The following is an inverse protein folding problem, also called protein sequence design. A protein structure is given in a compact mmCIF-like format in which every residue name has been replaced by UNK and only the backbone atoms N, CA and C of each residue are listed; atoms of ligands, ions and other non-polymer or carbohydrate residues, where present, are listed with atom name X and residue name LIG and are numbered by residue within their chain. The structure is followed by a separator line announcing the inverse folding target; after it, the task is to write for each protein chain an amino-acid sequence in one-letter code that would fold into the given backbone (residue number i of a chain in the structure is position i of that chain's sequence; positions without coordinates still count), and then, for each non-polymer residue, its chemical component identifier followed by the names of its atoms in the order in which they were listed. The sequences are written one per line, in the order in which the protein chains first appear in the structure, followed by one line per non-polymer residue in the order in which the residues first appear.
data_IF_183952262997
#
_entry.id   IF_183952262997
#
_cell.length_a   1.000
_cell.length_b   1.000
_cell.length_c   1.000
_cell.angle_alpha   90.00
_cell.angle_beta   90.00
_cell.angle_gamma   90.00
#
_symmetry.space_group_name_H-M   'P 1'
#
loop_
_entity.id
_entity.type
_entity.pdbx_description
1 polymer ?
#
# COMPACT_ATOMS: atom_id res chain seq x y z
N UNK A 1 4.70 -28.76 10.86
CA UNK A 1 3.38 -28.42 10.27
C UNK A 1 2.12 -28.11 11.45
N UNK A 2 1.78 -29.21 11.67
CA UNK A 2 0.45 -29.49 11.92
C UNK A 2 0.87 -28.86 13.76
N UNK A 3 1.75 -29.21 14.64
CA UNK A 3 1.70 -29.16 15.26
C UNK A 3 1.92 -27.26 15.66
N UNK A 4 2.54 -26.88 14.82
CA UNK A 4 2.28 -24.87 14.86
C UNK A 4 1.26 -24.78 14.50
N UNK A 5 -0.07 -25.28 13.41
CA UNK A 5 -1.43 -24.54 12.82
C UNK A 5 -1.98 -25.48 14.43
N UNK A 6 -1.77 -26.34 14.81
CA UNK A 6 -2.59 -26.58 16.20
C UNK A 6 -2.73 -25.28 17.69
N UNK A 7 -1.13 -25.28 17.81
CA UNK A 7 -0.75 -23.91 18.60
C UNK A 7 -1.22 -22.30 18.29
N UNK A 8 -1.66 -22.51 17.14
CA UNK A 8 -2.33 -21.12 16.73
C UNK A 8 -3.63 -20.92 16.67
N UNK A 9 -4.13 -22.24 16.61
CA UNK A 9 -5.79 -22.40 16.98
C UNK A 9 -6.10 -21.81 18.27
N UNK A 10 -5.49 -22.81 19.31
CA UNK A 10 -5.51 -22.42 20.43
C UNK A 10 -4.87 -21.15 21.43
N UNK A 11 -4.12 -20.51 20.08
CA UNK A 11 -3.97 -18.96 20.69
C UNK A 11 -4.94 -17.75 19.88
N UNK A 12 -6.01 -18.50 19.24
CA UNK A 12 -7.46 -17.82 18.69
C UNK A 12 -7.03 -17.51 17.14
N UNK A 13 -5.54 -17.78 16.46
CA UNK A 13 -5.13 -17.30 15.26
C UNK A 13 -5.27 -18.18 14.38
N UNK A 14 -6.48 -18.43 14.19
CA UNK A 14 -7.28 -19.34 12.95
C UNK A 14 -6.84 -18.69 11.62
N UNK A 15 -6.28 -17.93 11.69
CA UNK A 15 -6.36 -17.07 10.14
C UNK A 15 -4.17 -17.74 9.97
N UNK A 16 -3.60 -17.95 10.81
CA UNK A 16 -2.26 -18.52 10.98
C UNK A 16 -2.16 -19.55 10.84
N UNK A 17 -3.44 -20.52 11.82
CA UNK A 17 -3.29 -21.79 11.30
C UNK A 17 -3.75 -22.55 10.31
N UNK A 18 -4.70 -21.58 9.24
CA UNK A 18 -5.52 -22.21 8.18
C UNK A 18 -4.12 -21.95 7.38
N UNK A 19 -2.94 -20.96 6.90
CA UNK A 19 -2.34 -20.97 6.44
C UNK A 19 -1.01 -21.78 6.34
N UNK A 20 -0.69 -22.45 7.93
CA UNK A 20 0.34 -22.86 7.62
C UNK A 20 -0.05 -24.72 7.85
N UNK A 21 -1.55 -24.94 7.55
CA UNK A 21 -2.17 -26.25 6.98
C UNK A 21 -1.54 -26.34 5.71
N UNK A 22 -1.85 -25.33 5.28
CA UNK A 22 -1.56 -24.65 3.35
C UNK A 22 -0.16 -24.85 3.33
N UNK A 23 0.67 -24.51 3.60
CA UNK A 23 1.81 -24.32 3.46
C UNK A 23 2.53 -26.19 3.00
N UNK A 24 2.47 -27.18 3.92
CA UNK A 24 2.87 -28.12 3.12
C UNK A 24 2.30 -29.19 2.11
N UNK A 25 0.72 -28.91 2.18
CA UNK A 25 0.37 -29.38 0.68
C UNK A 25 1.23 -28.64 -0.68
N UNK A 26 0.90 -27.23 -0.34
CA UNK A 26 1.43 -26.15 -1.28
C UNK A 26 3.02 -26.85 -1.63
N UNK A 27 4.18 -26.93 -0.83
CA UNK A 27 5.59 -27.54 -0.74
C UNK A 27 5.52 -29.18 -1.59
N UNK A 28 4.49 -29.57 -1.31
CA UNK A 28 4.40 -31.15 -1.67
C UNK A 28 4.03 -30.84 -3.16
N UNK A 29 2.33 -30.59 -3.52
CA UNK A 29 2.61 -30.18 -5.07
C UNK A 29 3.38 -29.42 -5.80
N UNK A 30 4.54 -28.77 -5.22
CA UNK A 30 5.53 -28.36 -6.05
C UNK A 30 6.18 -29.35 -6.26
N UNK A 31 6.77 -30.07 -5.09
CA UNK A 31 7.40 -31.26 -5.40
C UNK A 31 7.39 -32.38 -6.50
N UNK A 32 5.69 -32.59 -6.75
CA UNK A 32 5.61 -33.24 -7.40
C UNK A 32 5.22 -32.85 -8.72
N UNK A 33 5.02 -31.59 -9.46
CA UNK A 33 5.11 -30.96 -10.75
C UNK A 33 6.87 -31.14 -11.02
N UNK A 34 7.66 -30.75 -10.18
CA UNK A 34 9.07 -30.52 -10.65
C UNK A 34 9.01 -31.86 -11.08
N UNK A 35 9.37 -33.34 -10.38
CA UNK A 35 8.93 -34.48 -10.73
C UNK A 35 8.45 -34.86 -12.10
N UNK A 36 6.82 -34.34 -12.10
CA UNK A 36 6.29 -34.52 -13.48
C UNK A 36 7.13 -33.95 -14.83
N UNK A 37 7.61 -32.69 -14.40
CA UNK A 37 8.05 -32.24 -15.36
C UNK A 37 9.58 -32.54 -16.14
N UNK A 38 10.14 -33.24 -14.64
CA UNK A 38 11.11 -33.68 -15.19
C UNK A 38 11.90 -35.38 -15.85
N UNK A 39 10.50 -35.72 -14.89
CA UNK A 39 10.28 -37.16 -15.50
C UNK A 39 11.64 -38.28 -15.17
N UNK A 40 12.26 -38.57 -15.72
CA UNK A 40 13.22 -39.72 -15.77
C UNK A 40 14.85 -38.83 -16.67
N UNK A 41 14.53 -37.39 -17.17
CA UNK A 41 16.03 -36.71 -16.86
C UNK A 41 16.60 -36.63 -15.74
N UNK A 42 18.08 -36.70 -16.17
CA UNK A 42 19.08 -36.51 -14.98
C UNK A 42 19.52 -34.89 -15.22
N UNK A 43 18.88 -34.38 -14.45
CA UNK A 43 19.23 -32.50 -13.51
C UNK A 43 20.17 -32.77 -13.05
N UNK A 44 20.87 -31.74 -12.93
CA UNK A 44 22.20 -31.41 -11.95
C UNK A 44 21.43 -31.33 -9.73
N UNK A 45 21.98 -31.25 -9.37
CA UNK A 45 21.62 -30.80 -8.30
C UNK A 45 21.70 -28.99 -8.16
N UNK A 46 22.33 -28.16 -9.29
CA UNK A 46 22.26 -26.89 -9.26
C UNK A 46 20.79 -26.60 -10.14
N UNK A 47 20.64 -27.15 -10.89
CA UNK A 47 19.50 -27.15 -11.47
C UNK A 47 18.59 -27.15 -11.12
N UNK A 48 18.31 -28.47 -10.22
CA UNK A 48 17.09 -28.57 -9.39
C UNK A 48 16.70 -28.24 -8.25
N UNK A 49 18.16 -27.13 -7.71
CA UNK A 49 18.12 -26.26 -7.09
C UNK A 49 16.99 -24.71 -7.40
N UNK A 50 17.35 -24.39 -8.16
CA UNK A 50 17.11 -22.89 -8.81
C UNK A 50 15.87 -23.36 -9.18
N UNK A 51 15.36 -24.52 -9.46
CA UNK A 51 13.80 -24.55 -9.80
C UNK A 51 12.84 -25.23 -8.98
N UNK A 52 13.34 -25.64 -7.86
CA UNK A 52 12.70 -25.67 -6.39
C UNK A 52 12.70 -24.27 -5.58
N UNK A 53 13.71 -23.16 -5.77
CA UNK A 53 13.70 -21.99 -5.56
C UNK A 53 13.01 -20.71 -6.06
N UNK A 54 12.72 -20.81 -7.61
CA UNK A 54 11.99 -20.27 -8.72
C UNK A 54 10.25 -20.59 -8.19
N UNK A 55 10.21 -22.19 -8.36
CA UNK A 55 8.60 -22.71 -7.73
C UNK A 55 8.27 -22.23 -6.59
N UNK A 56 9.67 -22.31 -5.38
CA UNK A 56 8.89 -21.48 -4.14
C UNK A 56 8.70 -20.20 -3.75
N UNK A 57 9.03 -19.68 -4.58
CA UNK A 57 9.21 -17.95 -4.87
C UNK A 57 7.57 -17.68 -5.82
N UNK A 58 6.97 -18.54 -6.58
CA UNK A 58 5.51 -18.63 -7.20
C UNK A 58 4.67 -18.77 -6.33
N UNK A 59 5.04 -19.37 -4.93
CA UNK A 59 3.75 -20.12 -4.01
C UNK A 59 3.14 -18.65 -3.67
N UNK A 60 1.91 -18.60 -3.53
CA UNK A 60 0.76 -17.80 -2.99
C UNK A 60 -0.04 -18.36 -2.52
N UNK A 61 -0.18 -18.35 -1.28
CA UNK A 61 -0.89 -19.00 -0.48
C UNK A 61 -2.14 -18.05 0.19
N UNK A 62 -3.17 -18.43 -0.48
CA UNK A 62 -4.74 -17.30 -0.23
C UNK A 62 -5.57 -17.77 1.19
N UNK A 63 -5.83 -17.15 1.51
CA UNK A 63 -6.91 -17.48 2.65
C UNK A 63 -8.02 -16.95 2.57
N UNK A 64 -9.21 -18.02 2.40
CA UNK A 64 -10.70 -17.32 2.44
C UNK A 64 -10.70 -16.45 3.81
N UNK A 65 -11.32 -15.08 3.79
CA UNK A 65 -11.81 -13.95 4.79
C UNK A 65 -12.40 -14.74 5.64
N UNK A 66 -12.70 -15.46 6.92
CA UNK A 66 -13.73 -15.88 7.55
C UNK A 66 -14.64 -15.03 8.30
N UNK A 67 -14.50 -13.66 7.90
CA UNK A 67 -15.22 -12.44 8.56
C UNK A 67 -16.55 -11.95 7.48
N UNK A 68 -17.46 -11.72 7.54
CA UNK A 68 -18.35 -10.62 6.98
C UNK A 68 -18.23 -9.45 6.40
N UNK A 69 -17.52 -8.90 7.49
CA UNK A 69 -17.69 -7.24 7.71
C UNK A 69 -15.85 -7.19 7.16
N UNK A 70 -15.77 -6.70 5.98
CA UNK A 70 -14.23 -6.85 5.31
C UNK A 70 -14.07 -5.59 4.51
N UNK A 71 -12.92 -4.68 4.37
CA UNK A 71 -12.86 -4.31 3.22
C UNK A 71 -12.04 -4.59 1.86
N UNK A 72 -12.63 -4.76 0.64
CA UNK A 72 -11.80 -5.12 -0.33
C UNK A 72 -10.90 -4.63 -0.93
N UNK A 73 -9.40 -4.98 -0.59
CA UNK A 73 -8.61 -4.06 -1.51
C UNK A 73 -8.32 -5.02 -2.67
N UNK A 74 -7.73 -4.58 -3.66
CA UNK A 74 -7.12 -4.79 -4.86
C UNK A 74 -7.11 -3.81 -6.42
N UNK A 75 -6.96 -4.44 -7.59
CA UNK A 75 -6.20 -4.60 -8.37
C UNK A 75 -7.42 -3.29 -9.41
N UNK A 76 -7.19 -2.47 -10.06
CA UNK A 76 -8.05 -1.70 -10.85
C UNK A 76 -8.97 -2.29 -11.72
N UNK A 77 -7.90 -3.35 -12.22
CA UNK A 77 -8.33 -3.94 -13.85
C UNK A 77 -9.07 -5.46 -13.25
N UNK A 78 -8.45 -6.27 -12.46
CA UNK A 78 -8.57 -7.15 -11.96
C UNK A 78 -9.91 -7.45 -11.04
N UNK A 79 -10.00 -6.59 -9.63
CA UNK A 79 -11.08 -6.55 -8.90
C UNK A 79 -12.32 -6.18 -9.49
N UNK A 80 -13.18 -7.27 -8.85
CA UNK A 80 -14.77 -7.10 -9.72
C UNK A 80 -15.42 -6.34 -8.26
N UNK A 81 -15.48 -4.84 -8.28
CA UNK A 81 -16.71 -4.67 -7.35
C UNK A 81 -18.09 -4.53 -7.44
N UNK A 82 -18.95 -4.68 -6.45
CA UNK A 82 -20.05 -4.75 -6.55
C UNK A 82 -20.78 -3.81 -5.54
N UNK A 83 -21.88 -2.96 -6.28
CA UNK A 83 -22.67 -2.00 -5.05
C UNK A 83 -21.96 -1.44 -3.90
N UNK A 84 -20.28 -0.80 -3.96
CA UNK A 84 -19.66 -0.28 -3.38
C UNK A 84 -20.41 0.91 -3.09
N UNK A 85 -20.34 1.38 -1.12
CA UNK A 85 -20.54 2.78 -1.07
C UNK A 85 -19.75 3.97 -1.00
N UNK A 86 -18.58 3.27 -0.81
CA UNK A 86 -17.33 4.00 -0.38
C UNK A 86 -16.41 3.70 -1.61
N UNK A 87 -15.53 4.21 -2.28
CA UNK A 87 -14.22 3.42 -3.05
C UNK A 87 -13.24 4.56 -3.11
N UNK A 88 -12.04 4.24 -2.61
CA UNK A 88 -10.97 4.63 -2.27
C UNK A 88 -9.82 4.50 -3.22
N UNK A 89 -9.25 4.97 -4.34
CA UNK A 89 -8.31 5.34 -5.54
C UNK A 89 -6.52 5.31 -4.74
N UNK A 90 -5.74 4.55 -4.25
CA UNK A 90 -4.39 4.98 -3.39
C UNK A 90 -3.89 5.00 -4.26
N UNK A 91 -2.68 6.27 -4.02
CA UNK A 91 -1.59 5.72 -4.83
C UNK A 91 -1.39 6.46 -6.68
N UNK A 92 -2.70 7.47 -6.92
CA UNK A 92 -2.88 7.89 -8.01
C UNK A 92 -1.68 8.54 -8.52
N UNK A 93 -0.54 8.27 -8.73
CA UNK A 93 0.73 9.12 -9.32
C UNK A 93 0.91 8.56 -10.57
N UNK A 94 1.71 9.66 -11.05
CA UNK A 94 2.16 9.06 -12.82
C UNK A 94 3.05 7.89 -12.27
N UNK A 95 3.35 7.43 -13.77
CA UNK A 95 3.88 5.95 -14.21
C UNK A 95 2.94 4.62 -13.50
N UNK A 96 2.22 4.65 -12.12
CA UNK A 96 1.49 4.22 -11.98
C UNK A 96 0.02 4.10 -12.90
N UNK A 97 -0.49 5.34 -12.63
CA UNK A 97 -1.72 5.50 -13.20
C UNK A 97 -1.57 6.50 -14.61
N UNK A 98 -1.38 6.13 -16.01
CA UNK A 98 -1.89 4.20 -16.46
C UNK A 98 -0.30 4.00 -15.87
N UNK A 99 -0.51 2.75 -15.93
CA UNK A 99 0.60 1.38 -15.45
C UNK A 99 1.68 1.76 -16.79
N UNK A 100 2.78 2.05 -16.80
CA UNK A 100 3.75 1.69 -17.86
C UNK A 100 3.64 0.48 -18.22
N UNK A 101 3.09 -0.16 -19.01
CA UNK A 101 3.36 -1.39 -19.70
C UNK A 101 4.81 -1.76 -19.64
N UNK A 102 5.55 -2.90 -19.72
CA UNK A 102 6.97 -3.11 -18.89
C UNK A 102 7.48 -4.04 -20.60
N UNK A 103 8.81 -3.42 -20.71
CA UNK A 103 9.32 -4.26 -22.29
C UNK A 103 9.82 -5.18 -22.16
N UNK A 104 8.80 -6.46 -21.27
CA UNK A 104 8.75 -7.50 -21.20
C UNK A 104 7.79 -8.19 -22.81
N UNK A 105 8.24 -8.71 -23.54
CA UNK A 105 7.81 -9.38 -24.62
C UNK A 105 8.96 -10.11 -25.67
N UNK A 106 8.29 -11.42 -25.69
CA UNK A 106 9.29 -11.58 -26.76
C UNK A 106 9.24 -10.91 -28.65
N UNK A 107 8.40 -10.74 -28.53
CA UNK A 107 7.73 -9.76 -30.29
C UNK A 107 7.85 -8.35 -29.63
N UNK A 108 8.51 -8.14 -30.58
CA UNK A 108 8.71 -6.65 -31.00
C UNK A 108 7.71 -5.81 -30.83
N UNK A 109 7.07 -4.40 -31.20
CA UNK A 109 6.19 -3.49 -31.80
C UNK A 109 6.21 -3.58 -32.87
N UNK A 110 6.84 -3.61 -34.14
CA UNK A 110 7.53 -4.27 -35.38
C UNK A 110 7.11 -5.72 -36.01
N UNK A 111 7.14 -6.66 -35.21
CA UNK A 111 7.06 -8.08 -34.92
C UNK A 111 5.23 -8.04 -35.26
N UNK A 112 4.49 -7.45 -33.86
CA UNK A 112 3.10 -7.23 -33.84
C UNK A 112 2.53 -6.74 -35.10
N UNK A 113 2.86 -5.39 -35.52
CA UNK A 113 2.18 -4.67 -36.42
C UNK A 113 2.12 -5.59 -37.85
N UNK A 114 3.51 -6.08 -37.97
CA UNK A 114 3.38 -7.30 -39.41
C UNK A 114 2.43 -7.98 -38.67
N UNK A 115 2.44 -9.01 -37.92
CA UNK A 115 1.18 -10.28 -37.42
C UNK A 115 0.12 -9.52 -37.59
N UNK A 116 -0.25 -8.47 -37.04
CA UNK A 116 -1.43 -8.02 -37.18
C UNK A 116 -2.10 -7.50 -38.67
N UNK A 117 -1.00 -7.30 -39.52
CA UNK A 117 -1.42 -7.15 -40.96
C UNK A 117 -1.68 -8.26 -41.52
N UNK A 118 -1.00 -9.13 -41.18
CA UNK A 118 -1.63 -11.15 -42.02
C UNK A 118 -2.98 -11.65 -41.07
N UNK A 119 -3.49 -10.91 -40.40
CA UNK A 119 -4.83 -10.94 -39.56
C UNK A 119 -4.75 -11.61 -38.70
N UNK A 120 -3.57 -11.80 -37.95
CA UNK A 120 -3.18 -12.34 -36.95
C UNK A 120 -4.01 -11.62 -35.05
N UNK A 121 -4.36 -12.06 -34.43
CA UNK A 121 -4.97 -11.62 -33.15
C UNK A 121 -4.01 -11.64 -32.33
N UNK A 122 -3.05 -10.49 -31.81
CA UNK A 122 -2.19 -10.27 -31.02
C UNK A 122 -3.09 -10.08 -29.27
N UNK A 123 -2.22 -9.64 -28.47
CA UNK A 123 -2.58 -8.99 -27.15
C UNK A 123 -1.90 -7.51 -27.43
N UNK A 124 -3.25 -6.69 -26.78
CA UNK A 124 -3.21 -5.32 -26.99
C UNK A 124 -1.64 -4.77 -27.03
N UNK A 125 -1.97 -3.62 -27.68
CA UNK A 125 -0.34 -2.77 -27.87
C UNK A 125 -0.29 -1.94 -27.00
N UNK A 126 0.60 -1.36 -26.60
CA UNK A 126 1.18 -0.47 -25.64
C UNK A 126 -0.04 0.88 -25.20
N UNK A 127 -0.50 1.42 -26.99
CA UNK A 127 -1.66 2.31 -27.08
C UNK A 127 -2.60 2.16 -26.53
N UNK A 128 -3.43 0.71 -27.17
CA UNK A 128 -4.83 -0.21 -26.68
C UNK A 128 -4.57 -0.35 -24.86
N UNK A 129 -3.76 -0.78 -24.54
CA UNK A 129 -3.71 -1.38 -23.14
C UNK A 129 -4.05 0.54 -22.24
N UNK A 130 -3.64 1.40 -22.78
CA UNK A 130 -3.61 2.47 -22.39
C UNK A 130 -5.01 3.02 -21.98
N UNK A 131 -5.50 3.17 -23.78
CA UNK A 131 -7.18 2.90 -23.44
C UNK A 131 -8.26 1.76 -23.05
N UNK A 132 -7.85 1.08 -22.47
CA UNK A 132 -8.52 -0.45 -21.57
C UNK A 132 -8.13 0.18 -20.30
N UNK A 133 -6.86 0.51 -19.44
CA UNK A 133 -7.04 1.07 -18.49
C UNK A 133 -7.95 2.34 -18.00
N UNK A 134 -7.87 3.43 -19.04
CA UNK A 134 -8.89 4.59 -19.05
C UNK A 134 -10.37 3.93 -19.25
N UNK A 135 -10.60 3.17 -19.28
CA UNK A 135 -11.91 2.57 -19.34
C UNK A 135 -12.42 2.06 -18.13
N UNK A 136 -11.14 1.27 -17.44
CA UNK A 136 -11.37 0.52 -16.14
C UNK A 136 -11.23 1.47 -15.18
N UNK A 137 -10.68 2.67 -15.44
CA UNK A 137 -10.85 3.82 -14.23
C UNK A 137 -12.39 4.57 -14.38
N UNK A 138 -12.63 4.41 -15.41
CA UNK A 138 -14.38 5.16 -16.00
C UNK A 138 -14.98 3.90 -14.83
N UNK A 139 -14.93 2.97 -15.28
CA UNK A 139 -16.37 2.14 -14.94
C UNK A 139 -15.79 2.02 -13.66
N UNK A 140 -14.62 2.03 -12.64
CA UNK A 140 -14.46 1.71 -11.45
C UNK A 140 -15.35 2.92 -10.67
N UNK A 141 -14.94 4.40 -11.43
CA UNK A 141 -14.12 5.63 -10.51
C UNK A 141 -16.15 5.93 -10.52
N UNK A 142 -17.19 5.22 -11.34
CA UNK A 142 -18.31 5.24 -11.71
C UNK A 142 -19.71 4.65 -10.49
N UNK A 143 -18.34 3.66 -9.85
CA UNK A 143 -19.39 2.60 -9.11
C UNK A 143 -19.79 2.74 -7.77
N UNK A 144 -19.01 4.00 -6.88
CA UNK A 144 -19.26 4.12 -5.53
C UNK A 144 -20.77 4.53 -5.49
N UNK A 145 -21.53 4.60 -4.79
CA UNK A 145 -23.08 4.94 -4.15
C UNK A 145 -23.00 6.41 -3.36
N UNK A 146 -22.04 6.55 -3.09
CA UNK A 146 -21.85 7.71 -1.69
C UNK A 146 -20.70 8.24 -1.94
N UNK A 147 -18.75 7.74 -1.98
CA UNK A 147 -17.79 8.74 -1.73
C UNK A 147 -16.80 8.06 -2.72
N UNK A 148 -16.38 8.88 -3.56
CA UNK A 148 -14.91 8.42 -4.27
C UNK A 148 -13.94 9.36 -4.04
N UNK A 149 -12.96 8.40 -3.08
CA UNK A 149 -11.37 9.04 -2.62
C UNK A 149 -10.55 9.16 -3.51
N UNK A 150 -9.60 10.12 -4.04
CA UNK A 150 -8.58 9.57 -4.78
C UNK A 150 -7.48 10.39 -3.84
N UNK A 151 -6.41 9.63 -3.94
CA UNK A 151 -5.30 10.07 -2.87
C UNK A 151 -3.78 9.50 -4.14
N UNK A 152 -3.00 10.61 -3.61
CA UNK A 152 -1.84 9.98 -4.49
C UNK A 152 -0.49 10.62 -3.34
N UNK A 153 0.29 10.08 -3.34
CA UNK A 153 1.94 10.13 -2.64
C UNK A 153 2.79 11.57 -3.18
N UNK A 154 3.49 12.39 -2.41
CA UNK A 154 4.05 13.63 -3.28
C UNK A 154 5.61 13.06 -3.03
N UNK A 155 6.11 12.01 -2.42
CA UNK A 155 7.23 11.59 -1.77
C UNK A 155 7.56 9.81 -1.74
N UNK A 156 8.36 9.12 -2.48
CA UNK A 156 8.35 7.59 -2.67
C UNK A 156 9.19 7.20 -1.11
N UNK A 157 8.51 6.15 -0.76
CA UNK A 157 10.10 5.51 0.00
C UNK A 157 11.29 5.93 0.27
N UNK A 158 11.98 5.64 -1.11
CA UNK A 158 13.59 6.47 -1.60
C UNK A 158 13.05 7.95 -1.15
N UNK A 159 12.44 8.58 -0.50
CA UNK A 159 12.49 10.24 -0.77
C UNK A 159 12.52 10.95 -1.92
N UNK A 160 12.01 10.36 -2.86
CA UNK A 160 12.09 10.76 -4.81
C UNK A 160 10.59 11.80 -4.46
N UNK A 161 10.72 12.97 -5.26
CA UNK A 161 9.84 13.42 -5.68
C UNK A 161 8.70 12.79 -6.79
N UNK A 162 7.32 12.27 -5.92
CA UNK A 162 6.51 11.51 -6.89
C UNK A 162 5.48 12.79 -7.50
N UNK A 163 5.13 12.56 -8.54
CA UNK A 163 4.18 13.55 -9.50
C UNK A 163 2.63 12.89 -9.38
N UNK A 164 1.33 13.60 -9.01
CA UNK A 164 0.51 13.30 -9.30
C UNK A 164 -0.36 12.61 -10.96
N UNK A 165 -0.87 11.45 -10.95
CA UNK A 165 -1.33 10.82 -12.23
C UNK A 165 -2.39 12.09 -12.74
N UNK A 166 -2.11 12.20 -14.25
CA UNK A 166 -3.15 12.98 -15.24
C UNK A 166 -4.67 12.82 -14.99
N UNK A 167 -4.72 11.78 -13.75
CA UNK A 167 -6.37 11.42 -13.65
C UNK A 167 -6.56 12.79 -12.53
N UNK A 168 -5.76 13.13 -11.93
CA UNK A 168 -5.97 14.33 -10.85
C UNK A 168 -5.77 16.20 -11.41
N UNK A 169 -5.68 16.23 -12.34
CA UNK A 169 -5.63 17.08 -13.37
C UNK A 169 -6.97 17.19 -13.86
N UNK A 170 -7.53 16.14 -14.79
CA UNK A 170 -8.76 16.01 -14.95
C UNK A 170 -9.80 16.23 -13.95
N UNK A 171 -10.29 15.06 -12.77
CA UNK A 171 -11.05 15.92 -12.01
C UNK A 171 -10.98 17.20 -11.58
N UNK A 172 -9.86 17.53 -11.34
CA UNK A 172 -9.83 19.05 -11.06
C UNK A 172 -10.52 19.96 -12.14
N UNK A 173 -10.49 19.63 -13.62
CA UNK A 173 -11.10 20.18 -14.17
C UNK A 173 -12.61 20.00 -14.56
N UNK A 174 -12.81 18.48 -14.10
CA UNK A 174 -14.51 18.20 -14.27
C UNK A 174 -15.10 18.78 -13.19
N UNK A 175 -14.37 19.60 -11.74
CA UNK A 175 -14.86 19.28 -10.54
C UNK A 175 -13.95 20.65 -9.93
N UNK A 176 -14.17 22.15 -10.59
CA UNK A 176 -13.63 23.20 -10.07
C UNK A 176 -13.42 23.27 -8.82
N UNK A 177 -14.44 23.32 -8.19
CA UNK A 177 -14.27 23.48 -6.40
C UNK A 177 -13.44 22.26 -5.88
N UNK A 178 -13.46 21.00 -6.27
CA UNK A 178 -12.60 20.37 -5.36
C UNK A 178 -11.18 20.39 -4.87
N UNK A 179 -11.09 20.84 -4.08
CA UNK A 179 -10.01 20.82 -3.05
C UNK A 179 -8.96 20.01 -2.77
N UNK A 180 -7.73 20.21 -3.22
CA UNK A 180 -6.64 18.62 -2.59
C UNK A 180 -6.91 18.92 -1.67
N UNK A 181 -6.90 17.93 -0.27
CA UNK A 181 -6.98 18.16 0.99
C UNK A 181 -5.15 17.29 1.33
N UNK A 182 -4.32 18.09 2.36
CA UNK A 182 -2.70 17.95 2.76
C UNK A 182 -3.55 17.42 3.97
N UNK A 183 -3.42 16.46 4.64
CA UNK A 183 -3.67 15.32 5.80
C UNK A 183 -2.64 16.48 6.92
N UNK A 184 -1.34 16.65 6.36
CA UNK A 184 0.08 17.41 7.17
C UNK A 184 -0.94 18.57 7.56
N UNK A 185 -1.89 19.00 6.31
CA UNK A 185 -2.22 20.43 7.11
C UNK A 185 -3.35 20.77 7.68
N UNK A 186 -3.55 19.64 8.05
CA UNK A 186 -4.92 20.06 9.08
C UNK A 186 -4.63 19.95 10.39
N UNK A 187 -5.77 20.52 11.73
CA UNK A 187 -5.46 20.77 12.83
C UNK A 187 -4.46 19.66 13.65
N UNK A 188 -3.57 19.99 14.27
CA UNK A 188 -3.18 18.89 15.56
C UNK A 188 -3.82 18.03 15.71
N UNK A 189 -5.04 18.79 16.37
CA UNK A 189 -6.39 17.57 17.07
C UNK A 189 -6.45 16.47 16.16
N UNK A 190 -6.85 16.66 14.70
CA UNK A 190 -7.26 15.80 13.98
C UNK A 190 -5.54 14.77 12.77
N UNK A 191 -4.92 15.43 13.26
CA UNK A 191 -3.45 14.42 12.81
C UNK A 191 -2.96 13.40 13.53
N UNK A 192 -3.42 13.61 15.48
CA UNK A 192 -3.26 12.91 16.08
C UNK A 192 -4.03 11.67 16.02
N UNK A 193 -3.61 10.19 15.26
CA UNK A 193 -4.55 9.17 14.87
C UNK A 193 -3.99 8.06 15.92
N UNK A 194 -2.88 7.92 15.97
CA UNK A 194 -2.10 6.95 16.96
C UNK A 194 -0.90 7.00 17.80
N UNK A 195 -0.38 6.72 18.51
CA UNK A 195 0.70 7.19 19.51
C UNK A 195 1.91 7.36 18.07
N UNK A 196 2.32 6.60 17.43
CA UNK A 196 3.38 6.53 16.54
C UNK A 196 3.45 7.72 15.57
N UNK A 197 2.36 8.49 15.21
CA UNK A 197 2.03 10.16 14.32
C UNK A 197 2.33 10.75 14.84
N UNK A 198 1.73 10.54 16.66
CA UNK A 198 1.74 11.46 17.68
C UNK A 198 3.42 11.96 17.84
N UNK A 199 4.29 10.72 17.81
CA UNK A 199 5.54 10.94 18.02
C UNK A 199 6.38 12.06 17.21
N UNK A 200 6.05 11.97 15.58
CA UNK A 200 6.78 12.91 14.90
C UNK A 200 6.34 14.29 14.91
N UNK A 201 4.68 14.44 15.17
CA UNK A 201 4.37 15.68 15.09
C UNK A 201 4.86 16.45 16.90
N UNK A 202 4.89 15.38 17.87
CA UNK A 202 4.97 16.31 18.66
C UNK A 202 6.69 16.69 18.72
N UNK A 203 7.35 16.19 18.23
CA UNK A 203 8.75 16.12 17.33
C UNK A 203 9.36 17.39 16.79
N UNK A 204 8.50 17.31 16.02
CA UNK A 204 7.99 18.62 14.86
C UNK A 204 7.66 20.08 16.13
N UNK A 205 6.65 19.77 17.00
CA UNK A 205 6.33 20.63 17.48
C UNK A 205 7.64 21.18 18.48
N UNK A 206 8.08 20.81 19.40
CA UNK A 206 8.96 20.79 20.58
C UNK A 206 9.94 21.64 19.50
N UNK A 207 10.61 21.59 18.49
CA UNK A 207 11.64 21.80 17.72
C UNK A 207 11.48 23.24 17.34
N UNK A 208 10.40 23.33 16.58
CA UNK A 208 9.55 24.74 16.31
C UNK A 208 9.55 25.75 17.39
N UNK A 209 8.93 25.45 18.73
CA UNK A 209 8.69 25.82 19.94
C UNK A 209 10.55 26.20 20.46
N UNK A 210 11.17 25.35 20.34
CA UNK A 210 13.09 25.63 20.62
C UNK A 210 13.56 26.96 19.31
N UNK A 211 13.22 27.12 18.36
CA UNK A 211 13.47 27.48 17.54
C UNK A 211 12.85 28.71 17.02
N UNK A 212 12.00 29.14 18.03
CA UNK A 212 11.12 30.39 18.52
C UNK A 212 9.89 30.90 17.25
N UNK A 213 9.78 29.68 16.72
CA UNK A 213 8.86 29.78 15.61
C UNK A 213 7.07 29.39 15.73
N UNK A 214 7.05 28.89 17.29
CA UNK A 214 5.58 28.53 17.35
C UNK A 214 5.26 29.90 18.68
N UNK A 215 4.06 30.46 18.26
CA UNK A 215 3.63 31.90 18.70
C UNK A 215 3.67 32.91 18.07
N UNK A 216 3.81 33.06 16.69
CA UNK A 216 3.45 33.83 15.22
C UNK A 216 2.42 34.29 14.94
N UNK A 217 1.43 33.07 15.34
CA UNK A 217 -0.27 33.07 15.36
C UNK A 217 -0.59 32.92 16.56
N UNK A 218 -1.46 32.43 17.34
CA UNK A 218 -2.57 32.35 18.10
C UNK A 218 -2.95 31.01 18.17
N UNK A 219 -3.25 30.47 17.04
CA UNK A 219 -3.60 29.40 16.51
C UNK A 219 -1.84 28.38 17.15
N UNK A 220 -0.77 28.58 16.39
CA UNK A 220 0.15 28.03 16.45
C UNK A 220 0.76 27.38 18.42
N UNK A 221 0.51 28.64 18.65
CA UNK A 221 0.78 28.68 20.11
C UNK A 221 -0.48 27.62 20.87
N UNK A 222 -1.62 27.57 20.54
CA UNK A 222 -2.79 26.72 20.64
C UNK A 222 -2.69 25.69 20.46
N UNK A 223 -2.32 25.10 19.07
CA UNK A 223 -1.92 23.53 18.67
C UNK A 223 -0.88 22.92 19.18
N UNK A 224 0.53 24.14 19.97
CA UNK A 224 1.59 23.10 20.52
C UNK A 224 0.79 23.22 22.05
N UNK A 225 -0.28 23.55 22.85
CA UNK A 225 -0.46 23.89 23.78
C UNK A 225 -1.24 22.31 24.00
N UNK A 226 -2.06 21.83 23.11
CA UNK A 226 -3.12 20.47 22.86
C UNK A 226 -1.96 19.57 23.22
N UNK A 227 -1.50 19.64 21.68
CA UNK A 227 -0.20 18.15 21.42
C UNK A 227 0.52 18.02 22.50
N UNK A 228 1.36 19.37 22.91
CA UNK A 228 1.87 18.84 24.88
C UNK A 228 1.54 18.61 25.63
N UNK A 229 0.23 19.42 25.86
CA UNK A 229 -1.01 18.70 27.16
C UNK A 229 -1.27 17.16 27.36
N UNK A 230 -1.71 16.96 25.84
CA UNK A 230 -1.85 15.29 25.30
C UNK A 230 -0.69 14.65 25.28
N UNK A 231 0.65 15.00 24.61
CA UNK A 231 1.30 13.55 25.24
C UNK A 231 2.00 13.70 26.60
N UNK A 232 1.50 14.86 27.53
CA UNK A 232 1.83 14.85 29.35
C UNK A 232 0.36 14.54 29.76
N UNK A 233 -0.23 13.97 28.91
CA UNK A 233 -1.24 13.64 30.41
C UNK A 233 -0.85 12.62 30.95
N UNK A 234 -1.85 12.34 31.75
CA UNK A 234 -1.31 10.87 32.81
C UNK A 234 -1.41 9.73 32.05
N UNK A 235 -2.91 9.30 31.46
CA UNK A 235 -3.55 8.33 30.25
C UNK A 235 -2.50 8.29 29.02
N UNK A 236 -1.87 9.27 28.42
CA UNK A 236 -0.83 8.60 27.53
C UNK A 236 0.84 8.25 27.97
N UNK A 237 1.09 9.12 29.15
CA UNK A 237 2.35 8.51 29.75
C UNK A 237 2.00 7.14 31.11
N UNK A 238 1.23 6.91 30.96
CA UNK A 238 1.04 5.27 31.64
C UNK A 238 1.80 4.12 31.07
N UNK A 239 2.05 4.67 29.56
CA UNK A 239 3.04 4.05 28.93
C UNK A 239 4.46 4.02 29.21
N UNK A 240 5.47 3.22 29.81
CA UNK A 240 6.44 3.26 29.95
C UNK A 240 7.50 3.52 28.65
N UNK A 241 6.86 3.59 27.95
CA UNK A 241 8.12 3.82 26.38
C UNK A 241 7.61 5.76 25.65
N UNK A 242 6.15 5.57 25.80
CA UNK A 242 5.84 6.83 25.41
C UNK A 242 6.53 7.99 27.00
N UNK A 243 6.04 7.70 27.95
CA UNK A 243 6.92 8.59 28.94
C UNK A 243 8.07 8.45 28.93
N UNK A 244 8.87 7.65 28.29
CA UNK A 244 10.59 7.78 28.25
C UNK A 244 10.91 8.61 26.87
N UNK A 245 10.00 8.39 25.86
CA UNK A 245 9.83 9.55 24.94
C UNK A 245 9.92 10.56 25.20
N UNK A 246 8.94 11.10 25.27
CA UNK A 246 8.55 12.30 25.94
C UNK A 246 9.83 12.93 26.84
N UNK A 247 10.19 12.47 27.61
CA UNK A 247 11.48 12.53 28.34
C UNK A 247 12.64 13.13 27.73
N UNK A 248 12.90 12.08 26.56
CA UNK A 248 13.90 12.17 26.05
C UNK A 248 14.02 13.44 24.78
N UNK A 249 12.82 13.98 24.45
CA UNK A 249 12.43 14.68 23.46
C UNK A 249 12.70 16.05 24.59
N UNK A 250 12.29 16.43 25.34
CA UNK A 250 12.32 16.95 26.27
C UNK A 250 14.07 17.70 26.58
N UNK A 251 14.62 16.27 27.11
CA UNK A 251 15.71 16.86 27.06
C UNK A 251 16.66 17.50 25.79
N UNK A 252 16.61 16.36 24.87
CA UNK A 252 16.85 16.68 23.21
C UNK A 252 16.47 18.90 23.06
N UNK A 253 15.08 18.56 22.99
CA UNK A 253 14.59 20.53 23.05
C UNK A 253 15.61 21.61 23.88
N UNK A 254 15.48 20.70 25.06
CA UNK A 254 15.70 21.64 26.34
C UNK A 254 17.44 21.62 26.30
N UNK A 255 18.33 21.18 26.21
CA UNK A 255 19.53 20.81 25.99
C UNK A 255 20.48 21.63 25.41
N UNK A 256 19.87 22.42 24.16
CA UNK A 256 20.75 23.48 23.66
C UNK A 256 20.47 24.78 24.41
N UNK A 257 20.16 25.19 25.30
CA UNK A 257 19.85 26.17 26.45
C UNK A 257 20.25 25.94 27.53
#
# INVERSE_FOLDING_TARGET
MESIAARFEKEGDSVRSIQYRQIYRAVIDLLDKIHDLTGRERISARDYLELVETGLSQISLGTIPQRVDRILVGDIERTRLTQVRHLFFAGVNDGNIPRSVSKGGILSDMDREFLASLGAVLSPAPRQQMFIQRLYLYLNMTKPSETLTVSFARVSQDQKSMRPSYLVHMLRNLFPDLKIEIPEQRPVEEQIRDKEAGRSILADLLRRFVEGSIGESEESARDFRLAYGFYTSPEVTADPEMKAYVRMLKKAALCRY
#
